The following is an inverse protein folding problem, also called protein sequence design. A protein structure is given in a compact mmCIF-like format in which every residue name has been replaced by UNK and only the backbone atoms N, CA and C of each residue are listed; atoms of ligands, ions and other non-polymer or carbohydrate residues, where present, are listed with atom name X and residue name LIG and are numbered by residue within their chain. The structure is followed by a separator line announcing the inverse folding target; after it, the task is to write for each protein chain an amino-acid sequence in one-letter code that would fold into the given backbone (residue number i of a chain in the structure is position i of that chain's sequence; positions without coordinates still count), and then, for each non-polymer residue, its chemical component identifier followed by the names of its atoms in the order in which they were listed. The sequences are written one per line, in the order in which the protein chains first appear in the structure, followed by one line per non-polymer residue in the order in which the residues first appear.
data_IF_224644293834
#
_entry.id   IF_224644293834
#
_cell.length_a   1.000
_cell.length_b   1.000
_cell.length_c   1.000
_cell.angle_alpha   90.00
_cell.angle_beta   90.00
_cell.angle_gamma   90.00
#
_symmetry.space_group_name_H-M   'P 1'
#
loop_
_entity.id
_entity.type
_entity.pdbx_description
1 polymer ?
#
# COMPACT_ATOMS: atom_id res chain seq x y z
N UNK A 1 26.19 -3.45 -70.24
CA UNK A 1 27.56 -3.74 -70.28
C UNK A 1 28.43 -2.68 -70.30
N UNK A 2 29.34 -2.62 -69.12
CA UNK A 2 30.42 -2.11 -68.74
C UNK A 2 31.10 -2.33 -67.04
N UNK A 3 32.21 -3.36 -67.13
CA UNK A 3 32.25 -3.87 -65.83
C UNK A 3 33.91 -3.10 -65.42
N UNK A 4 33.49 -2.31 -64.10
CA UNK A 4 35.04 -1.69 -63.75
C UNK A 4 35.35 -2.38 -62.45
N UNK A 5 36.14 -3.07 -62.87
CA UNK A 5 37.51 -3.71 -61.58
C UNK A 5 37.78 -2.95 -60.87
N UNK A 6 37.90 -3.38 -59.43
CA UNK A 6 38.77 -2.89 -58.75
C UNK A 6 39.18 -3.84 -57.97
N UNK A 7 40.56 -3.64 -57.89
CA UNK A 7 41.85 -5.38 -57.02
C UNK A 7 41.67 -5.13 -55.76
N UNK A 8 41.71 -6.13 -55.33
CA UNK A 8 42.21 -6.45 -53.97
C UNK A 8 43.54 -6.19 -53.35
N UNK A 9 43.51 -5.97 -52.09
CA UNK A 9 44.77 -5.87 -51.62
C UNK A 9 44.75 -6.30 -49.87
N UNK A 10 45.18 -7.56 -49.70
CA UNK A 10 44.56 -7.98 -48.57
C UNK A 10 45.85 -7.09 -47.39
N UNK A 11 45.20 -7.52 -45.79
CA UNK A 11 45.84 -6.94 -45.04
C UNK A 11 45.10 -7.44 -43.71
N UNK A 12 45.47 -8.66 -43.39
CA UNK A 12 45.45 -9.44 -42.46
C UNK A 12 45.73 -8.46 -41.03
N UNK A 13 44.91 -8.51 -40.53
CA UNK A 13 44.87 -7.88 -38.56
C UNK A 13 44.39 -8.83 -38.14
N UNK A 14 45.44 -9.75 -37.35
CA UNK A 14 45.62 -10.16 -35.73
C UNK A 14 44.79 -9.46 -35.33
N UNK A 15 43.39 -9.76 -34.84
CA UNK A 15 43.08 -9.05 -33.53
C UNK A 15 42.93 -10.33 -32.30
N UNK A 16 43.63 -10.22 -31.51
CA UNK A 16 43.39 -11.17 -30.41
C UNK A 16 42.50 -11.04 -29.69
N UNK A 17 41.70 -11.45 -29.65
CA UNK A 17 40.40 -11.40 -28.77
C UNK A 17 40.58 -11.27 -27.25
N UNK A 18 40.61 -10.59 -26.03
CA UNK A 18 41.00 -10.85 -24.68
C UNK A 18 39.65 -10.74 -24.36
N UNK A 19 39.06 -12.43 -23.96
CA UNK A 19 38.09 -12.83 -23.78
C UNK A 19 37.82 -12.35 -21.86
N UNK A 20 37.57 -11.44 -21.83
CA UNK A 20 37.21 -10.74 -20.62
C UNK A 20 36.31 -12.04 -20.09
N UNK A 21 36.32 -12.81 -19.35
CA UNK A 21 35.37 -13.27 -18.32
C UNK A 21 34.90 -12.24 -17.22
N UNK A 22 34.02 -11.82 -17.20
CA UNK A 22 33.21 -10.93 -16.57
C UNK A 22 32.53 -11.91 -15.37
N UNK A 23 32.85 -11.96 -14.39
CA UNK A 23 32.54 -12.87 -13.11
C UNK A 23 31.82 -12.19 -12.55
N UNK A 24 30.18 -11.83 -13.27
CA UNK A 24 29.51 -11.37 -12.20
C UNK A 24 28.77 -11.45 -10.69
N UNK A 25 29.74 -11.35 -10.08
CA UNK A 25 29.57 -11.42 -8.16
C UNK A 25 28.21 -10.87 -7.94
N UNK A 26 27.22 -11.81 -7.79
CA UNK A 26 25.76 -11.71 -7.36
C UNK A 26 26.26 -11.14 -5.83
N UNK A 27 26.12 -9.79 -5.64
CA UNK A 27 26.24 -9.31 -3.95
C UNK A 27 24.62 -9.60 -3.81
N UNK A 28 24.92 -10.68 -3.24
CA UNK A 28 23.42 -10.81 -2.27
C UNK A 28 22.83 -9.59 -1.31
N UNK A 29 21.61 -8.82 -2.13
CA UNK A 29 21.18 -7.88 -1.32
C UNK A 29 20.78 -7.88 0.08
N UNK A 30 20.89 -7.22 1.29
CA UNK A 30 21.02 -7.63 2.35
C UNK A 30 19.61 -7.82 1.79
N UNK A 31 18.81 -8.68 2.66
CA UNK A 31 17.15 -8.58 2.95
C UNK A 31 17.01 -7.97 3.18
N UNK A 32 15.60 -6.72 2.99
CA UNK A 32 15.73 -5.61 3.79
C UNK A 32 15.40 -5.96 5.28
N UNK A 33 15.54 -5.79 6.15
CA UNK A 33 15.33 -6.01 7.92
C UNK A 33 13.55 -5.37 7.96
N UNK A 34 13.02 -6.98 8.03
CA UNK A 34 11.76 -6.63 8.74
C UNK A 34 11.83 -5.88 9.62
N UNK A 35 12.10 -4.35 9.91
CA UNK A 35 11.78 -3.98 11.12
C UNK A 35 10.42 -4.19 11.40
N UNK A 36 10.00 -5.12 12.28
CA UNK A 36 8.93 -5.28 12.95
C UNK A 36 8.28 -4.48 14.25
N UNK A 37 7.90 -3.04 12.91
CA UNK A 37 7.05 -2.43 14.31
C UNK A 37 5.67 -3.09 14.13
N UNK A 38 5.46 -3.94 14.86
CA UNK A 38 4.37 -5.27 15.71
C UNK A 38 3.17 -3.79 15.64
N UNK A 39 2.40 -3.91 15.10
CA UNK A 39 1.31 -3.11 15.68
C UNK A 39 1.19 -4.03 16.89
N UNK A 40 0.92 -3.23 17.63
CA UNK A 40 0.28 -3.24 19.13
C UNK A 40 -0.97 -3.20 19.50
N UNK A 41 -1.66 -3.97 19.07
CA UNK A 41 -3.22 -4.14 19.20
C UNK A 41 -3.34 -4.26 21.07
N UNK A 42 -3.91 -3.99 21.51
CA UNK A 42 -4.68 -4.47 22.84
C UNK A 42 -5.09 -5.94 23.21
N UNK A 43 -5.07 -6.61 24.03
CA UNK A 43 -5.64 -8.31 23.86
C UNK A 43 -7.23 -7.77 23.42
N UNK A 44 -8.19 -6.23 24.13
CA UNK A 44 -9.46 -6.14 23.77
C UNK A 44 -9.50 -6.24 22.58
N UNK A 45 -8.98 -5.54 21.71
CA UNK A 45 -8.96 -5.00 20.66
C UNK A 45 -8.63 -6.51 19.59
N UNK A 46 -7.75 -6.91 19.78
CA UNK A 46 -7.57 -8.09 18.82
C UNK A 46 -8.55 -9.20 18.81
N UNK A 47 -9.33 -9.19 20.35
CA UNK A 47 -10.39 -10.20 20.54
C UNK A 47 -11.73 -9.89 19.47
N UNK A 48 -12.11 -8.60 19.75
CA UNK A 48 -13.39 -7.42 19.14
C UNK A 48 -13.03 -7.93 17.88
N UNK A 49 -11.77 -7.58 16.59
CA UNK A 49 -11.48 -7.95 15.80
C UNK A 49 -11.79 -9.03 15.44
N UNK A 50 -11.17 -10.41 16.28
CA UNK A 50 -11.29 -11.74 15.67
C UNK A 50 -12.35 -12.04 15.97
N UNK A 51 -13.29 -11.60 16.33
CA UNK A 51 -14.98 -11.71 16.67
C UNK A 51 -15.82 -11.92 15.27
N UNK A 52 -15.12 -11.05 14.49
CA UNK A 52 -15.94 -10.66 12.92
C UNK A 52 -15.85 -12.08 12.41
N UNK A 53 -14.86 -12.91 12.27
CA UNK A 53 -14.48 -13.90 11.36
C UNK A 53 -13.80 -13.77 9.82
N UNK A 54 -13.50 -12.23 10.06
CA UNK A 54 -12.87 -11.61 8.56
C UNK A 54 -11.08 -12.20 8.85
N UNK A 55 -10.78 -11.94 7.81
CA UNK A 55 -9.61 -11.39 7.57
C UNK A 55 -8.84 -10.60 8.26
N UNK A 56 -7.96 -10.26 9.07
CA UNK A 56 -7.85 -8.91 9.34
C UNK A 56 -6.64 -8.51 8.67
N UNK A 57 -6.14 -7.46 7.93
CA UNK A 57 -5.50 -7.05 7.20
C UNK A 57 -4.90 -5.76 8.14
N UNK A 58 -3.39 -5.51 8.33
CA UNK A 58 -3.35 -3.89 9.34
C UNK A 58 -1.65 -3.67 8.87
N UNK A 59 -1.40 -2.80 8.47
CA UNK A 59 0.13 -1.87 8.40
C UNK A 59 1.20 -2.21 9.21
N UNK A 60 2.07 -3.60 8.39
CA UNK A 60 2.93 -3.36 9.26
C UNK A 60 3.94 -2.90 9.22
N UNK A 61 4.02 -1.32 8.65
CA UNK A 61 5.06 0.10 8.99
C UNK A 61 4.09 1.46 9.43
N UNK A 62 4.11 1.61 10.59
CA UNK A 62 3.80 3.23 11.13
C UNK A 62 4.61 4.10 10.95
N UNK A 63 4.32 5.29 11.22
CA UNK A 63 5.36 6.26 11.04
C UNK A 63 5.81 6.24 12.47
N UNK A 64 6.69 7.31 12.82
CA UNK A 64 7.11 7.39 14.29
C UNK A 64 5.92 7.86 14.96
N UNK A 65 5.95 7.61 16.60
CA UNK A 65 5.04 7.80 16.92
C UNK A 65 3.53 8.10 17.12
N UNK A 66 3.25 7.17 15.91
CA UNK A 66 1.91 6.20 15.63
C UNK A 66 1.65 4.95 16.54
N UNK A 67 0.15 4.92 16.55
CA UNK A 67 -0.02 3.86 17.35
C UNK A 67 -1.74 3.30 17.46
N UNK A 68 -2.40 1.82 17.42
CA UNK A 68 -3.57 2.00 17.50
C UNK A 68 -4.54 2.54 18.30
N UNK A 69 -5.19 3.81 18.26
CA UNK A 69 -5.82 3.99 19.25
C UNK A 69 -7.65 3.37 19.08
N UNK A 70 -8.26 3.01 18.46
CA UNK A 70 -9.77 2.75 18.32
C UNK A 70 -10.01 1.64 17.15
N UNK A 71 -10.56 0.55 17.54
CA UNK A 71 -10.70 -0.65 17.28
C UNK A 71 -12.28 -0.52 16.53
N UNK A 72 -12.94 -0.47 15.74
CA UNK A 72 -14.60 -0.33 15.69
C UNK A 72 -14.54 -1.48 14.29
N UNK A 73 -15.91 -2.34 15.03
CA UNK A 73 -16.24 -3.50 14.07
C UNK A 73 -17.89 -2.96 14.17
N UNK A 74 -18.54 -3.33 12.49
CA UNK A 74 -19.72 -2.60 12.40
C UNK A 74 -20.03 -4.02 11.54
N UNK A 75 -21.43 -5.03 11.87
CA UNK A 75 -22.09 -5.47 11.02
C UNK A 75 -23.09 -4.67 10.19
N UNK A 76 -23.03 -5.17 8.63
CA UNK A 76 -24.22 -4.56 7.77
C UNK A 76 -25.35 -4.47 8.02
N UNK A 77 -26.20 -3.50 7.52
CA UNK A 77 -27.53 -3.36 7.86
C UNK A 77 -28.65 -4.40 7.21
N UNK A 78 -29.80 -5.01 7.80
CA UNK A 78 -30.96 -6.13 7.73
C UNK A 78 -30.53 -5.99 5.64
N UNK A 79 -30.34 -7.14 5.23
CA UNK A 79 -30.26 -7.40 3.29
C UNK A 79 -29.12 -7.05 2.93
N UNK A 80 -27.79 -6.67 3.64
CA UNK A 80 -26.54 -7.00 2.77
C UNK A 80 -25.71 -7.42 4.46
N UNK A 81 -25.71 -8.92 4.10
CA UNK A 81 -23.77 -9.23 5.18
C UNK A 81 -22.83 -8.43 4.78
N UNK A 82 -22.89 -7.36 4.82
CA UNK A 82 -21.18 -6.48 5.04
C UNK A 82 -20.85 -6.68 6.70
N UNK A 83 -19.76 -7.33 6.60
CA UNK A 83 -18.89 -6.84 7.90
C UNK A 83 -17.98 -6.14 7.66
N UNK A 84 -17.80 -5.10 8.19
CA UNK A 84 -16.64 -4.14 8.50
C UNK A 84 -16.33 -3.75 9.48
N UNK A 85 -14.83 -3.21 9.91
CA UNK A 85 -13.88 -2.71 10.55
C UNK A 85 -13.46 -1.40 10.18
N UNK A 86 -12.74 -0.68 11.41
CA UNK A 86 -11.84 0.64 11.43
C UNK A 86 -10.68 0.41 12.47
N UNK A 87 -9.61 0.13 11.92
CA UNK A 87 -8.38 0.61 13.22
C UNK A 87 -7.94 1.97 13.09
N UNK A 88 -8.72 2.69 13.76
CA UNK A 88 -7.91 3.96 13.69
C UNK A 88 -6.32 4.17 14.44
N UNK A 89 -5.62 5.19 13.76
CA UNK A 89 -3.96 5.56 13.87
C UNK A 89 -3.90 6.95 14.05
N UNK A 90 -3.30 7.19 16.03
CA UNK A 90 -3.09 8.45 16.07
C UNK A 90 -1.85 8.19 16.19
N UNK A 91 -1.19 10.06 15.85
CA UNK A 91 0.03 9.95 16.39
C UNK A 91 -0.16 10.75 17.69
N UNK A 92 0.79 10.57 18.89
CA UNK A 92 0.77 10.37 20.50
C UNK A 92 1.68 12.01 20.46
N UNK A 93 2.16 11.97 19.08
CA UNK A 93 3.11 14.14 19.33
C UNK A 93 3.02 15.11 18.80
N UNK A 94 1.38 14.59 17.27
CA UNK A 94 1.02 15.34 16.85
C UNK A 94 -0.70 15.33 16.59
N UNK A 95 -0.78 16.38 15.87
CA UNK A 95 -2.40 16.32 15.59
C UNK A 95 -3.01 15.23 13.92
N UNK A 96 -1.88 14.29 14.08
CA UNK A 96 -2.21 13.62 12.80
C UNK A 96 -3.10 11.91 13.25
N UNK A 97 -3.91 11.90 12.23
CA UNK A 97 -4.42 10.35 12.52
C UNK A 97 -4.83 9.91 10.49
N UNK A 98 -5.15 8.56 10.37
CA UNK A 98 -5.45 7.71 9.46
C UNK A 98 -6.41 6.98 10.60
N UNK A 99 -7.00 6.03 9.58
CA UNK A 99 -7.72 4.30 9.96
C UNK A 99 -7.30 3.64 8.05
N UNK A 100 -6.86 2.05 8.53
CA UNK A 100 -7.27 1.20 7.73
C UNK A 100 -8.70 0.53 8.02
N UNK A 101 -9.76 1.02 7.19
CA UNK A 101 -10.81 0.12 6.58
C UNK A 101 -11.36 -0.85 6.22
N UNK A 102 -12.10 -1.91 6.64
CA UNK A 102 -12.18 -3.36 6.10
C UNK A 102 -13.46 -3.42 5.71
N UNK A 103 -14.11 -4.17 4.54
CA UNK A 103 -15.44 -4.23 4.46
C UNK A 103 -15.37 -5.92 3.67
N UNK A 104 -16.20 -6.28 3.71
CA UNK A 104 -16.57 -8.17 3.21
C UNK A 104 -17.62 -7.67 1.89
N UNK A 105 -17.82 -6.53 1.70
CA UNK A 105 -18.89 -6.81 0.17
C UNK A 105 -19.01 -4.73 -0.58
N UNK A 106 -19.88 -5.58 -1.30
CA UNK A 106 -20.34 -3.94 -2.10
C UNK A 106 -19.32 -3.08 -2.37
N UNK A 107 -18.18 -2.94 -2.91
CA UNK A 107 -17.16 -2.33 -3.37
C UNK A 107 -17.43 -1.20 -4.44
N UNK A 108 -17.62 -0.27 -4.41
CA UNK A 108 -17.76 0.27 -5.88
C UNK A 108 -16.02 1.26 -5.66
N UNK A 109 -15.73 1.68 -7.34
CA UNK A 109 -14.47 1.99 -7.44
C UNK A 109 -14.55 3.83 -7.07
N UNK A 110 -13.56 4.08 -6.39
CA UNK A 110 -13.25 5.47 -6.08
C UNK A 110 -13.09 6.11 -6.99
N UNK A 111 -13.72 7.23 -7.33
CA UNK A 111 -13.61 8.43 -8.64
C UNK A 111 -12.14 8.73 -8.45
N UNK A 112 -11.74 9.28 -9.29
CA UNK A 112 -10.42 9.84 -9.32
C UNK A 112 -10.02 11.09 -8.52
N UNK A 113 -9.20 11.38 -7.82
CA UNK A 113 -8.85 13.01 -7.20
C UNK A 113 -7.88 14.12 -7.86
N UNK A 114 -7.95 14.99 -7.28
CA UNK A 114 -7.17 16.08 -7.89
C UNK A 114 -5.53 15.47 -8.31
N UNK A 115 -4.95 14.16 -7.51
CA UNK A 115 -4.41 13.83 -7.49
C UNK A 115 -3.63 12.35 -7.19
N UNK A 116 -3.04 11.37 -7.84
CA UNK A 116 -3.31 10.15 -7.83
C UNK A 116 -1.44 9.88 -7.84
N UNK A 117 -1.73 8.79 -6.33
CA UNK A 117 -0.10 8.48 -6.11
C UNK A 117 -0.27 6.62 -6.32
N UNK A 118 0.59 5.85 -6.60
CA UNK A 118 0.42 4.60 -6.86
C UNK A 118 0.90 3.77 -5.94
N UNK A 119 -0.07 2.78 -5.78
CA UNK A 119 0.54 1.47 -4.70
C UNK A 119 0.89 0.75 -5.28
N UNK A 120 2.05 -0.37 -4.74
CA UNK A 120 2.42 -1.07 -4.89
C UNK A 120 2.30 -2.19 -3.77
N UNK A 121 1.32 -3.20 -3.58
CA UNK A 121 1.28 -3.98 -2.59
C UNK A 121 1.80 -5.41 -2.88
N UNK A 122 2.82 -5.76 -2.06
CA UNK A 122 3.40 -6.88 -2.15
C UNK A 122 2.50 -8.05 -1.79
N UNK A 123 1.05 -8.16 -1.54
CA UNK A 123 0.27 -9.01 -1.20
C UNK A 123 -1.57 -8.45 -1.66
N UNK A 124 -1.48 -7.50 -1.88
CA UNK A 124 -2.64 -7.31 -2.61
C UNK A 124 -2.54 -6.29 -4.25
N UNK A 125 -1.05 -6.57 -4.78
CA UNK A 125 -0.74 -5.75 -5.81
C UNK A 125 -0.91 -4.16 -6.54
N UNK A 126 -1.57 -3.80 -7.83
CA UNK A 126 -1.37 -2.75 -7.54
C UNK A 126 -2.72 -1.67 -7.05
N UNK A 127 -2.45 -0.64 -6.92
CA UNK A 127 -3.66 0.33 -6.51
C UNK A 127 -3.36 1.73 -6.43
N UNK A 128 -4.32 2.71 -6.11
CA UNK A 128 -4.03 4.04 -6.17
C UNK A 128 -4.61 4.51 -4.71
N UNK A 129 -3.41 5.16 -4.30
CA UNK A 129 -4.19 6.48 -3.35
C UNK A 129 -4.79 8.06 -3.44
N UNK A 130 -5.74 7.74 -3.49
CA UNK A 130 -6.33 9.25 -4.64
C UNK A 130 -6.67 10.51 -3.29
N UNK A 131 -6.02 11.52 -3.86
CA UNK A 131 -6.13 12.78 -2.96
C UNK A 131 -7.33 13.81 -3.58
N UNK A 132 -8.31 14.22 -2.69
CA UNK A 132 -9.62 15.01 -2.80
C UNK A 132 -10.51 15.12 -2.06
N UNK A 133 -11.79 15.18 -2.78
CA UNK A 133 -12.96 15.29 -1.63
C UNK A 133 -13.76 14.15 -1.55
N UNK A 134 -13.92 13.09 -0.37
CA UNK A 134 -14.57 12.17 -0.41
C UNK A 134 -15.27 11.66 1.22
N UNK A 135 -15.86 10.78 0.96
CA UNK A 135 -16.84 10.95 2.52
C UNK A 135 -17.28 12.13 2.42
N UNK A 136 -17.68 12.30 3.69
CA UNK A 136 -18.29 13.32 4.71
C UNK A 136 -16.78 14.76 4.81
N UNK A 137 -15.45 14.47 3.94
CA UNK A 137 -14.60 15.79 3.91
C UNK A 137 -14.89 16.80 3.57
N UNK A 138 -14.81 17.58 4.74
CA UNK A 138 -15.10 19.07 3.53
C UNK A 138 -13.81 19.70 3.57
N UNK A 139 -12.56 19.34 3.44
CA UNK A 139 -11.14 19.84 2.89
C UNK A 139 -10.55 18.61 2.21
N UNK A 140 -9.62 18.46 1.17
CA UNK A 140 -8.95 17.50 0.58
C UNK A 140 -7.84 16.64 1.56
N UNK A 141 -8.63 15.17 1.23
CA UNK A 141 -8.26 14.02 2.43
C UNK A 141 -7.42 12.91 0.84
N UNK A 142 -6.56 12.22 2.05
CA UNK A 142 -6.28 10.89 1.10
C UNK A 142 -7.36 9.49 1.33
N UNK A 143 -7.60 9.09 0.25
CA UNK A 143 -8.27 7.42 0.21
C UNK A 143 -7.92 6.79 -0.84
N UNK A 144 -7.57 5.37 -0.43
CA UNK A 144 -7.07 4.39 -1.59
C UNK A 144 -8.08 3.81 -1.93
N UNK A 145 -8.01 3.27 -3.19
CA UNK A 145 -9.07 2.28 -3.93
C UNK A 145 -9.01 1.34 -3.40
N UNK A 146 -9.33 0.09 -2.91
CA UNK A 146 -9.65 -1.14 -2.73
C UNK A 146 -8.51 -1.96 -3.16
N UNK A 147 -7.92 -2.02 -1.79
CA UNK A 147 -7.18 -3.73 -1.91
C UNK A 147 -7.74 -4.77 -1.54
N UNK A 148 -7.47 -5.37 -1.75
CA UNK A 148 -7.64 -7.17 -1.75
C UNK A 148 -8.29 -8.11 -2.57
N UNK A 149 -8.77 -9.23 -2.74
CA UNK A 149 -9.43 -10.21 -3.82
C UNK A 149 -11.05 -10.52 -3.59
N UNK A 150 -11.44 -10.32 -4.85
CA UNK A 150 -12.91 -11.13 -5.01
C UNK A 150 -13.11 -11.63 -4.03
N UNK A 151 -12.22 -12.87 -3.35
CA UNK A 151 -12.64 -14.09 -2.41
C UNK A 151 -12.34 -13.65 -1.03
N UNK A 152 -12.74 -12.42 -0.25
CA UNK A 152 -12.19 -11.95 0.56
C UNK A 152 -12.71 -10.71 1.03
N UNK A 153 -12.26 -10.19 1.78
CA UNK A 153 -12.62 -8.63 2.36
C UNK A 153 -11.49 -8.14 1.53
N UNK A 154 -12.20 -6.39 1.48
CA UNK A 154 -11.32 -5.48 0.76
C UNK A 154 -10.98 -4.85 1.75
N UNK A 155 -9.64 -3.75 2.00
CA UNK A 155 -8.87 -3.02 2.80
C UNK A 155 -8.61 -1.56 2.24
N UNK A 156 -8.98 -0.63 2.57
CA UNK A 156 -8.31 0.49 2.14
C UNK A 156 -7.50 1.58 3.21
N UNK A 157 -6.95 2.57 2.80
CA UNK A 157 -6.18 3.63 3.60
C UNK A 157 -7.29 4.75 3.37
N UNK A 158 -7.56 5.02 4.86
CA UNK A 158 -8.68 6.17 4.84
C UNK A 158 -7.74 7.27 5.44
N UNK A 159 -7.70 8.83 5.20
CA UNK A 159 -7.56 9.81 5.59
C UNK A 159 -8.40 10.64 6.50
N UNK A 160 -7.85 12.01 6.89
CA UNK A 160 -9.34 12.86 8.22
C UNK A 160 -10.20 13.44 7.15
N UNK A 161 -11.48 13.31 8.16
CA UNK A 161 -12.63 13.95 7.31
C UNK A 161 -13.41 12.48 6.72
N UNK A 162 -12.70 11.78 6.33
CA UNK A 162 -13.98 11.03 5.88
C UNK A 162 -14.68 10.45 6.29
N UNK A 163 -14.79 9.86 7.67
CA UNK A 163 -15.84 9.27 8.47
C UNK A 163 -15.42 10.04 9.91
N UNK A 164 -16.46 9.91 10.88
CA UNK A 164 -16.72 10.95 12.06
C UNK A 164 -15.04 10.65 13.42
N UNK A 165 -14.72 9.73 13.30
CA UNK A 165 -13.49 9.17 13.86
C UNK A 165 -12.37 9.93 13.65
N UNK A 166 -12.43 9.97 12.69
CA UNK A 166 -11.28 11.21 11.26
C UNK A 166 -11.57 12.61 11.44
N UNK A 167 -12.48 13.47 12.23
CA UNK A 167 -12.39 15.08 11.94
C UNK A 167 -11.75 15.75 12.90
N UNK A 168 -11.07 15.48 14.14
CA UNK A 168 -10.16 15.67 14.64
C UNK A 168 -8.47 15.62 14.42
N UNK A 169 -8.09 15.80 13.27
CA UNK A 169 -6.90 15.38 13.09
C UNK A 169 -6.46 15.85 11.80
N UNK A 170 -5.43 16.44 11.54
CA UNK A 170 -4.51 16.64 10.32
C UNK A 170 -4.15 14.73 9.12
N UNK A 171 -4.05 14.97 8.32
CA UNK A 171 -3.85 14.04 7.46
C UNK A 171 -1.89 13.77 7.76
N UNK A 172 -1.98 12.32 7.55
CA UNK A 172 -0.09 12.23 7.15
C UNK A 172 -0.11 13.02 5.58
N UNK A 173 1.24 12.94 5.47
CA UNK A 173 1.46 13.22 3.89
C UNK A 173 1.53 12.07 2.92
N UNK A 174 0.78 12.42 1.30
CA UNK A 174 0.75 11.68 0.47
C UNK A 174 1.80 10.57 0.51
N UNK A 175 2.97 10.52 0.58
CA UNK A 175 3.84 9.82 0.42
C UNK A 175 4.10 8.58 1.50
N UNK A 176 3.77 9.19 2.77
CA UNK A 176 3.50 8.63 3.94
C UNK A 176 2.18 7.73 4.42
N UNK A 177 0.88 7.67 3.56
CA UNK A 177 0.10 7.10 3.35
C UNK A 177 0.46 6.29 2.38
N UNK A 178 0.52 6.49 0.97
CA UNK A 178 1.42 5.41 0.48
C UNK A 178 2.08 4.00 0.71
N UNK A 179 3.38 4.65 1.54
CA UNK A 179 3.98 3.59 2.88
C UNK A 179 3.58 2.69 3.35
N UNK A 180 2.20 3.18 4.16
CA UNK A 180 1.21 2.76 5.25
C UNK A 180 0.53 1.56 4.00
N UNK A 181 0.06 2.11 2.97
CA UNK A 181 -0.94 1.34 2.27
C UNK A 181 0.01 -0.02 1.92
N UNK A 182 0.95 0.16 1.09
CA UNK A 182 2.02 -1.11 0.28
C UNK A 182 2.62 -1.53 1.63
N UNK A 183 2.57 -0.96 2.95
CA UNK A 183 2.81 -2.28 4.11
C UNK A 183 1.85 -2.29 4.88
N UNK A 184 0.72 -3.01 4.39
CA UNK A 184 -0.74 -3.55 4.89
C UNK A 184 -0.40 -5.18 4.08
N UNK A 185 -0.46 -5.75 5.58
CA UNK A 185 -0.25 -7.56 5.78
C UNK A 185 -1.45 -7.99 6.16
N UNK A 186 -1.78 -9.16 5.83
CA UNK A 186 -2.54 -10.31 6.95
C UNK A 186 -1.54 -10.04 8.58
N UNK A 187 -2.80 -9.80 9.04
CA UNK A 187 -2.46 -9.96 10.70
C UNK A 187 -2.41 -11.55 11.21
N UNK A 188 -1.53 -11.95 11.42
CA UNK A 188 -1.59 -13.89 12.58
C UNK A 188 -2.00 -13.66 14.02
#
# INVERSE_FOLDING_TARGET
MNILKYSVNFASFCVVACIIASTSAVIAQPRPSQSNSVIKLTPTQLKVLRSLGLKIALPSYLPANFHADKVLVEAGRENVQSLRYLVVYQNSSADKCFAIESTSGGIGDLPSGSRSYPINSPIFGKSVLEQGLYGNAKQPTLLSQWLGSQNGPFYRFVGTGVLPELSNCSNVTPQEAVKISQSVRYFN
#
